data_IF_956160781273
#
_entry.id   IF_956160781273
#
_cell.length_a   1.000
_cell.length_b   1.000
_cell.length_c   1.000
_cell.angle_alpha   90.00
_cell.angle_beta   90.00
_cell.angle_gamma   90.00
#
_symmetry.space_group_name_H-M   'P 1'
#
loop_
_entity.id
_entity.type
_entity.pdbx_description
1 polymer ?
#
# COMPACT_ATOMS: atom_id res chain seq x y z
N UNK A 1 19.35 12.31 30.03
CA UNK A 1 17.71 12.94 29.77
C UNK A 1 17.45 11.62 30.04
N UNK A 2 16.25 10.91 30.81
CA UNK A 2 15.76 9.88 30.46
C UNK A 2 14.67 10.04 29.55
N UNK A 3 14.65 8.72 27.99
CA UNK A 3 13.81 8.94 27.06
C UNK A 3 12.27 8.55 27.91
N UNK A 4 11.50 9.31 27.09
CA UNK A 4 10.45 9.32 27.22
C UNK A 4 9.67 8.02 26.34
N UNK A 5 8.61 6.74 26.90
CA UNK A 5 8.32 6.03 25.78
C UNK A 5 7.28 6.84 25.15
N UNK A 6 7.14 6.32 23.52
CA UNK A 6 6.23 6.06 22.51
C UNK A 6 5.38 5.23 22.69
N UNK A 7 4.33 5.73 22.82
CA UNK A 7 3.32 4.16 21.61
C UNK A 7 2.97 4.31 20.85
N UNK A 8 2.63 3.45 19.96
CA UNK A 8 2.18 3.68 18.64
C UNK A 8 0.43 2.41 18.50
N UNK A 9 -0.69 3.10 18.74
CA UNK A 9 -1.64 2.24 18.91
C UNK A 9 -2.27 1.83 17.85
N UNK A 10 -2.53 0.53 17.24
CA UNK A 10 -3.02 0.26 15.78
C UNK A 10 -4.08 -0.09 16.17
N UNK A 11 -5.42 0.34 15.98
CA UNK A 11 -7.02 -0.27 16.19
C UNK A 11 -7.38 -0.93 14.40
N UNK A 12 -6.71 -1.81 14.50
CA UNK A 12 -6.76 -2.49 12.81
C UNK A 12 -8.41 -2.51 12.79
N UNK A 13 -9.14 -2.64 11.66
CA UNK A 13 -10.28 -2.37 11.24
C UNK A 13 -10.68 -1.23 11.33
N UNK A 14 -10.35 -0.46 12.25
CA UNK A 14 -11.25 1.11 12.85
C UNK A 14 -11.30 1.68 11.88
N UNK A 15 -12.75 1.59 10.74
CA UNK A 15 -12.96 2.42 9.99
C UNK A 15 -13.99 3.91 10.25
N UNK A 16 -14.05 4.63 9.33
CA UNK A 16 -15.02 5.43 9.37
C UNK A 16 -15.56 5.36 8.28
N UNK A 17 -17.57 5.64 8.72
CA UNK A 17 -18.47 5.16 8.36
C UNK A 17 -19.76 5.83 8.66
N UNK A 18 -20.94 6.37 7.98
CA UNK A 18 -21.83 6.19 8.68
C UNK A 18 -22.39 5.91 9.72
N UNK A 19 -23.03 6.41 10.84
CA UNK A 19 -23.56 6.12 11.84
C UNK A 19 -24.48 4.55 11.60
N UNK A 20 -25.50 4.54 10.95
CA UNK A 20 -26.07 3.62 10.44
C UNK A 20 -25.94 2.50 10.17
N UNK A 21 -26.16 1.01 11.23
CA UNK A 21 -24.67 -0.04 10.95
C UNK A 21 -23.60 -0.27 11.12
N UNK A 22 -22.93 1.14 12.20
CA UNK A 22 -21.33 1.15 12.44
C UNK A 22 -21.57 1.10 13.77
N UNK A 23 -21.13 -0.15 14.19
CA UNK A 23 -20.88 -0.54 15.58
C UNK A 23 -19.78 -0.08 16.37
N UNK A 24 -18.68 0.66 15.62
CA UNK A 24 -17.98 1.66 16.39
C UNK A 24 -18.39 2.83 16.71
N UNK A 25 -19.69 3.73 15.84
CA UNK A 25 -20.86 4.68 16.20
C UNK A 25 -21.37 4.61 17.23
N UNK A 26 -21.89 2.93 17.68
CA UNK A 26 -22.93 2.61 18.33
C UNK A 26 -22.43 2.55 19.64
N UNK A 27 -20.70 1.89 20.17
CA UNK A 27 -19.93 1.63 20.84
C UNK A 27 -19.86 2.74 22.43
N UNK A 28 -19.88 2.53 23.41
CA UNK A 28 -19.59 3.70 24.40
C UNK A 28 -17.87 3.62 24.38
N UNK A 29 -17.62 4.74 23.82
CA UNK A 29 -15.90 4.96 23.79
C UNK A 29 -15.74 6.35 23.99
N UNK A 30 -15.91 6.90 25.37
CA UNK A 30 -15.75 7.74 25.94
C UNK A 30 -14.48 8.17 25.85
N UNK A 31 -13.06 7.65 26.43
CA UNK A 31 -11.90 7.83 26.25
C UNK A 31 -11.17 8.54 24.67
N UNK A 32 -11.91 7.26 23.97
CA UNK A 32 -11.49 7.64 22.30
C UNK A 32 -11.93 8.95 21.99
N UNK A 33 -13.32 9.09 21.98
CA UNK A 33 -14.19 10.55 21.94
C UNK A 33 -13.84 11.50 22.62
N UNK A 34 -12.88 11.26 23.60
CA UNK A 34 -12.39 12.89 24.21
C UNK A 34 -10.79 13.09 24.06
N UNK A 35 -10.27 11.94 23.28
CA UNK A 35 -9.01 11.81 22.68
C UNK A 35 -9.00 12.63 21.41
N UNK A 36 -10.09 12.21 20.26
CA UNK A 36 -10.17 13.00 19.40
C UNK A 36 -10.83 14.20 19.25
N UNK A 37 -11.29 14.69 20.56
CA UNK A 37 -11.79 15.91 20.85
C UNK A 37 -10.61 17.31 20.93
N UNK A 38 -9.98 16.20 21.77
CA UNK A 38 -8.99 17.07 22.59
C UNK A 38 -7.70 17.35 21.77
N UNK A 39 -7.14 16.18 21.13
CA UNK A 39 -5.89 16.63 20.10
C UNK A 39 -5.78 16.36 18.45
N UNK A 40 -5.14 16.70 17.63
CA UNK A 40 -4.74 16.95 16.56
C UNK A 40 -5.56 15.09 15.61
N UNK A 41 -6.54 15.50 14.35
CA UNK A 41 -6.93 14.57 14.13
C UNK A 41 -6.76 14.50 12.64
N UNK A 42 -6.34 13.50 11.84
CA UNK A 42 -6.30 13.44 10.15
C UNK A 42 -6.92 12.01 10.14
N UNK A 43 -7.41 12.26 8.80
CA UNK A 43 -8.07 10.79 7.85
C UNK A 43 -6.66 10.33 6.64
N UNK A 44 -6.29 9.00 7.10
CA UNK A 44 -5.61 8.99 5.62
C UNK A 44 -6.48 8.17 5.22
N UNK A 45 -6.07 7.38 3.64
CA UNK A 45 -6.65 6.65 2.90
C UNK A 45 -6.18 5.02 2.86
N UNK A 46 -7.05 4.24 3.52
CA UNK A 46 -6.43 2.67 3.79
C UNK A 46 -6.96 1.67 2.89
N UNK A 47 -6.97 2.20 1.37
CA UNK A 47 -7.44 1.40 0.19
C UNK A 47 -6.37 1.31 -1.37
N UNK A 48 -6.69 0.86 -2.13
CA UNK A 48 -6.31 1.09 -3.47
C UNK A 48 -4.95 1.67 -3.50
N UNK A 49 -4.45 2.61 -4.09
CA UNK A 49 -2.92 3.31 -4.14
C UNK A 49 -2.52 4.10 -3.40
N UNK A 50 -3.45 4.22 -2.17
CA UNK A 50 -3.13 5.21 -1.24
C UNK A 50 -1.99 3.61 -0.28
N UNK A 51 -2.36 2.50 -0.30
CA UNK A 51 -1.82 1.68 0.18
C UNK A 51 -1.17 0.53 -0.84
N UNK A 52 -0.91 0.86 -1.90
CA UNK A 52 0.15 -0.12 -2.64
C UNK A 52 -0.65 -0.69 -3.68
N UNK A 53 -1.73 -1.29 -3.60
CA UNK A 53 -2.92 -2.05 -4.26
C UNK A 53 -3.58 -1.28 -5.62
N UNK A 54 -3.82 -1.77 -6.38
CA UNK A 54 -4.75 -1.59 -7.67
C UNK A 54 -5.83 -0.21 -6.89
N UNK A 55 -6.22 0.52 -8.22
CA UNK A 55 -7.24 1.03 -7.72
C UNK A 55 -8.63 0.28 -7.68
N UNK A 56 -9.41 0.96 -6.51
CA UNK A 56 -10.35 0.84 -6.00
C UNK A 56 -10.32 -0.82 -5.15
N UNK A 57 -9.34 -1.26 -5.03
CA UNK A 57 -8.91 -2.46 -4.66
C UNK A 57 -9.17 -2.21 -2.67
N UNK A 58 -9.67 -2.88 -2.09
CA UNK A 58 -10.04 -2.28 -0.59
C UNK A 58 -8.39 -3.11 0.07
N UNK A 59 -8.22 -2.09 1.14
CA UNK A 59 -7.24 -2.21 1.66
C UNK A 59 -7.21 -4.32 2.50
N UNK A 60 -5.95 -4.09 3.17
CA UNK A 60 -6.09 -5.30 4.06
C UNK A 60 -4.79 -4.59 5.30
N UNK A 61 -4.87 -5.64 6.30
CA UNK A 61 -3.56 -5.70 7.61
C UNK A 61 -2.51 -5.86 6.84
N UNK A 62 -2.02 -6.46 6.40
CA UNK A 62 -0.51 -6.90 5.50
C UNK A 62 -0.04 -5.43 4.43
N UNK A 63 -1.06 -5.12 3.62
CA UNK A 63 -0.70 -3.51 3.54
C UNK A 63 -0.23 -2.65 3.97
N UNK A 64 -1.42 -2.48 5.16
CA UNK A 64 -1.33 -1.18 6.43
C UNK A 64 -0.38 -1.12 7.05
N UNK A 65 0.35 -2.51 7.39
CA UNK A 65 1.05 -2.77 8.46
C UNK A 65 2.42 -2.61 7.43
N UNK A 66 2.56 -3.48 6.29
CA UNK A 66 3.96 -2.92 5.46
C UNK A 66 4.01 -1.16 5.44
N UNK A 67 3.43 -0.72 4.73
CA UNK A 67 3.35 0.54 4.81
C UNK A 67 3.53 1.76 5.97
N UNK A 68 3.03 1.23 7.34
CA UNK A 68 3.50 2.32 8.53
C UNK A 68 4.83 1.90 8.81
N UNK A 69 4.97 0.27 8.75
CA UNK A 69 6.44 -0.02 8.86
C UNK A 69 7.42 0.83 8.15
N UNK A 70 7.72 0.78 6.87
CA UNK A 70 8.32 1.79 5.53
C UNK A 70 8.14 2.97 5.74
N UNK A 71 7.04 3.90 6.57
CA UNK A 71 6.84 5.19 6.58
C UNK A 71 6.52 6.01 5.11
N UNK A 72 5.99 4.93 4.23
CA UNK A 72 5.76 4.88 2.66
C UNK A 72 4.57 4.07 2.03
N UNK A 73 4.17 4.58 1.17
CA UNK A 73 3.63 3.23 0.10
C UNK A 73 4.48 2.02 -0.29
N UNK A 74 4.28 1.12 -0.24
CA UNK A 74 5.08 -0.24 -0.69
C UNK A 74 4.04 -0.43 -1.56
N UNK A 75 4.33 -0.11 -2.88
CA UNK A 75 3.53 -0.84 -3.91
C UNK A 75 3.94 -2.20 -4.03
N UNK A 76 2.45 -2.84 -3.79
CA UNK A 76 2.42 -4.31 -4.66
C UNK A 76 2.92 -4.57 -5.95
N UNK A 77 3.35 -5.58 -6.18
CA UNK A 77 4.43 -6.43 -7.43
C UNK A 77 3.55 -5.95 -8.68
N UNK A 78 2.04 -6.72 -8.67
CA UNK A 78 0.87 -5.77 -9.93
C UNK A 78 0.71 -3.96 -9.95
N UNK A 79 0.60 -3.66 -9.04
CA UNK A 79 0.73 -1.73 -8.92
C UNK A 79 1.98 -1.48 -9.54
N UNK A 80 3.46 -1.80 -8.95
CA UNK A 80 4.30 -1.51 -9.31
C UNK A 80 5.13 -1.83 -11.02
N UNK A 81 4.79 -2.71 -11.37
CA UNK A 81 4.47 -3.40 -13.13
C UNK A 81 3.56 -2.46 -13.48
N UNK A 82 2.37 -1.77 -13.15
CA UNK A 82 1.50 -1.55 -13.96
C UNK A 82 1.97 -0.03 -13.68
N UNK A 83 2.57 0.51 -12.95
CA UNK A 83 2.97 1.79 -12.89
C UNK A 83 4.62 2.29 -13.61
N UNK A 84 5.30 1.04 -13.91
CA UNK A 84 6.32 0.57 -14.98
C UNK A 84 5.68 0.42 -16.02
N UNK A 85 4.89 0.25 -16.67
CA UNK A 85 4.27 0.06 -18.18
C UNK A 85 3.93 1.57 -17.95
N UNK A 86 3.12 2.31 -16.92
CA UNK A 86 2.45 3.73 -17.10
C UNK A 86 3.58 4.80 -17.91
N UNK A 87 5.07 4.47 -16.85
CA UNK A 87 5.93 5.94 -17.19
C UNK A 87 6.74 5.50 -18.56
N UNK A 88 6.42 4.24 -18.75
CA UNK A 88 7.84 3.38 -19.79
C UNK A 88 9.32 2.88 -19.38
N UNK A 89 9.06 2.95 -18.17
CA UNK A 89 10.30 2.05 -17.43
C UNK A 89 10.77 0.75 -17.89
N UNK A 90 9.06 0.17 -18.04
CA UNK A 90 9.37 -1.64 -18.21
C UNK A 90 9.88 -1.62 -19.33
N UNK A 91 9.45 -0.75 -20.32
CA UNK A 91 9.81 -1.06 -21.77
C UNK A 91 11.87 -0.69 -21.86
N UNK A 92 12.57 0.21 -20.88
CA UNK A 92 13.49 0.31 -21.11
C UNK A 92 14.62 -0.29 -19.83
N UNK A 93 13.84 -1.49 -19.19
CA UNK A 93 14.21 -2.37 -17.67
C UNK A 93 15.96 -3.19 -18.34
N UNK A 94 16.85 -2.98 -17.90
CA UNK A 94 17.76 -3.39 -18.46
C UNK A 94 18.09 -5.16 -18.70
N UNK A 95 17.70 -5.45 -17.29
CA UNK A 95 17.68 -7.20 -18.07
C UNK A 95 16.90 -8.06 -18.92
N UNK A 96 15.77 -6.99 -19.18
CA UNK A 96 14.99 -7.30 -20.75
C UNK A 96 15.95 -6.63 -21.91
N UNK A 97 16.21 -5.50 -21.70
CA UNK A 97 17.09 -5.38 -22.65
C UNK A 97 18.81 -5.99 -23.00
N UNK A 98 19.30 -6.90 -21.36
CA UNK A 98 20.16 -7.84 -21.65
C UNK A 98 19.87 -9.14 -22.28
N UNK A 99 18.92 -9.60 -22.09
CA UNK A 99 18.21 -11.08 -22.80
C UNK A 99 17.60 -10.96 -24.88
N UNK A 100 17.12 -9.72 -24.99
CA UNK A 100 17.44 -8.83 -26.12
C UNK A 100 18.35 -8.97 -26.58
N UNK A 101 19.17 -8.78 -26.40
CA UNK A 101 20.89 -8.28 -26.73
C UNK A 101 21.63 -9.26 -27.19
N UNK A 102 21.56 -9.98 -25.71
CA UNK A 102 22.08 -11.53 -26.10
C UNK A 102 21.19 -12.36 -27.42
N UNK A 103 19.77 -12.68 -27.55
CA UNK A 103 19.41 -13.65 -28.35
C UNK A 103 19.78 -12.24 -29.47
N UNK A 104 19.75 -11.41 -30.14
CA UNK A 104 20.49 -10.74 -31.58
C UNK A 104 21.91 -11.43 -31.58
N UNK A 105 22.43 -11.44 -30.65
CA UNK A 105 23.92 -11.34 -30.94
C UNK A 105 24.48 -12.85 -31.04
N UNK A 106 23.05 -14.01 -30.88
CA UNK A 106 23.27 -15.33 -31.24
C UNK A 106 22.71 -15.71 -31.98
N UNK A 107 21.60 -14.88 -32.84
CA UNK A 107 21.00 -15.28 -33.51
C UNK A 107 19.74 -16.20 -32.85
N UNK A 108 19.49 -16.27 -31.71
CA UNK A 108 18.32 -17.04 -31.07
C UNK A 108 17.34 -16.30 -30.56
N UNK A 109 16.20 -17.34 -29.69
CA UNK A 109 14.84 -16.75 -29.47
C UNK A 109 14.71 -16.23 -28.07
N UNK A 110 13.86 -15.62 -27.64
CA UNK A 110 14.18 -15.44 -26.36
C UNK A 110 12.49 -16.03 -26.49
N UNK A 111 12.28 -16.99 -25.76
CA UNK A 111 11.12 -17.40 -25.11
C UNK A 111 10.37 -16.93 -23.57
N UNK A 112 8.87 -16.19 -23.85
CA UNK A 112 8.62 -15.79 -22.65
C UNK A 112 7.19 -16.70 -22.08
N UNK A 113 7.04 -17.02 -20.97
CA UNK A 113 5.60 -17.41 -20.53
C UNK A 113 5.68 -17.11 -19.52
N UNK A 114 3.75 -17.23 -19.31
CA UNK A 114 3.19 -16.72 -17.95
C UNK A 114 1.67 -16.82 -17.86
N UNK A 115 1.01 -16.80 -17.15
CA UNK A 115 -0.47 -16.35 -17.24
C UNK A 115 -0.54 -14.95 -17.86
N UNK A 116 -1.62 -15.52 -18.53
CA UNK A 116 -2.58 -14.32 -19.66
C UNK A 116 -3.95 -14.25 -19.38
#
# INVERSE_FOLDING_TARGET
MAKKPVILMIMDGFGIAPPEGNAIAAAKKPNLDRLFAENPVTQIGASGLNVGLPDGQMGNSEVGHTNMGAGRIVYQELTNITRHIADGSFFTNPAFQKAIDNCRAHDSALHVFGLC
#
